data_IF_076060747888
#
_entry.id   IF_076060747888
#
_cell.length_a   1.000
_cell.length_b   1.000
_cell.length_c   1.000
_cell.angle_alpha   90.00
_cell.angle_beta   90.00
_cell.angle_gamma   90.00
#
_symmetry.space_group_name_H-M   'P 1'
#
loop_
_entity.id
_entity.type
_entity.pdbx_description
1 polymer ?
#
# COMPACT_ATOMS: atom_id res chain seq x y z
N UNK A 1 0.91 -35.73 -9.38
CA UNK A 1 0.26 -34.57 -10.22
C UNK A 1 -0.33 -33.65 -9.12
N UNK A 2 0.20 -32.60 -8.63
CA UNK A 2 -0.42 -31.28 -7.62
C UNK A 2 -1.10 -30.45 -8.11
N UNK A 3 -2.47 -30.39 -8.14
CA UNK A 3 -3.09 -29.74 -8.78
C UNK A 3 -2.63 -27.87 -8.06
N UNK A 4 -2.45 -26.81 -8.54
CA UNK A 4 -2.32 -25.46 -8.51
C UNK A 4 -3.42 -24.69 -8.28
N UNK A 5 -3.83 -24.82 -6.87
CA UNK A 5 -4.67 -24.09 -6.39
C UNK A 5 -4.64 -22.22 -6.87
N UNK A 6 -5.01 -22.01 -8.19
CA UNK A 6 -4.77 -20.17 -7.92
C UNK A 6 -5.70 -19.93 -7.16
N UNK A 7 -5.31 -19.40 -5.86
CA UNK A 7 -6.79 -18.53 -5.27
C UNK A 7 -6.88 -17.41 -6.03
N UNK A 8 -7.94 -17.55 -6.53
CA UNK A 8 -8.74 -16.43 -7.63
C UNK A 8 -8.90 -15.41 -6.83
N UNK A 9 -7.91 -14.05 -7.12
CA UNK A 9 -7.82 -12.93 -6.54
C UNK A 9 -9.37 -12.50 -6.84
N UNK A 10 -10.25 -12.09 -6.29
CA UNK A 10 -11.77 -11.23 -6.31
C UNK A 10 -11.07 -10.47 -7.18
N UNK A 11 -11.92 -10.23 -8.23
CA UNK A 11 -12.16 -8.66 -8.95
C UNK A 11 -12.95 -7.57 -9.02
N UNK A 12 -12.27 -6.32 -8.42
CA UNK A 12 -13.54 -5.26 -8.07
C UNK A 12 -13.04 -4.01 -9.12
N UNK A 13 -13.67 -3.98 -10.26
CA UNK A 13 -13.64 -2.95 -11.38
C UNK A 13 -14.02 -1.58 -11.80
N UNK A 14 -14.88 -1.51 -10.13
CA UNK A 14 -15.80 -0.23 -9.60
C UNK A 14 -14.97 0.21 -8.16
N UNK A 15 -14.30 -0.49 -7.62
CA UNK A 15 -13.90 -0.24 -6.43
C UNK A 15 -12.60 0.78 -6.32
N UNK A 16 -13.92 2.36 -5.63
CA UNK A 16 -12.85 3.06 -6.27
C UNK A 16 -11.79 3.27 -4.53
N UNK A 17 -12.47 3.24 -3.43
CA UNK A 17 -12.34 3.36 -2.02
C UNK A 17 -11.96 1.98 -1.17
N UNK A 18 -11.04 1.78 -0.42
CA UNK A 18 -10.95 0.58 0.14
C UNK A 18 -10.14 0.83 1.35
N UNK A 19 -10.81 0.17 2.48
CA UNK A 19 -10.84 0.71 4.06
C UNK A 19 -10.28 -1.02 4.78
N UNK A 20 -9.33 -1.39 4.95
CA UNK A 20 -8.56 -2.65 5.49
C UNK A 20 -8.22 -1.73 7.24
N UNK A 21 -9.14 -2.41 8.16
CA UNK A 21 -8.47 -2.10 9.16
C UNK A 21 -8.65 -3.31 10.58
N UNK A 22 -7.93 -3.70 10.82
CA UNK A 22 -7.66 -4.60 12.34
C UNK A 22 -7.68 -5.73 11.70
N UNK A 23 -6.96 -6.04 10.77
CA UNK A 23 -6.85 -7.08 10.27
C UNK A 23 -5.18 -7.92 9.81
N UNK A 24 -4.33 -8.00 10.74
CA UNK A 24 -3.24 -8.72 11.20
C UNK A 24 -2.76 -9.62 10.33
N UNK A 25 -3.33 -10.28 9.80
CA UNK A 25 -3.23 -11.71 8.96
C UNK A 25 -3.74 -11.49 7.76
N UNK A 26 -4.08 -10.94 6.93
CA UNK A 26 -4.96 -10.17 5.79
C UNK A 26 -2.96 -10.76 4.78
N UNK A 27 -3.32 -11.75 4.15
CA UNK A 27 -2.19 -11.63 3.18
C UNK A 27 -2.29 -11.37 1.37
N UNK A 28 -3.63 -10.87 1.34
CA UNK A 28 -4.37 -10.51 0.24
C UNK A 28 -5.22 -9.48 -0.34
N UNK A 29 -5.30 -8.70 -1.01
CA UNK A 29 -6.46 -8.06 -1.30
C UNK A 29 -7.00 -8.20 -2.65
N UNK A 30 -8.30 -7.76 -3.16
CA UNK A 30 -8.58 -7.97 -4.59
C UNK A 30 -7.99 -7.20 -5.60
N UNK A 31 -7.81 -7.60 -6.62
CA UNK A 31 -7.48 -6.63 -7.70
C UNK A 31 -8.17 -5.35 -7.87
N UNK A 32 -7.72 -4.30 -7.60
CA UNK A 32 -8.86 -3.38 -7.80
C UNK A 32 -7.99 -2.09 -8.17
N UNK A 33 -8.18 -2.46 -9.96
CA UNK A 33 -6.73 -1.27 -11.02
C UNK A 33 -7.94 -0.06 -11.11
N UNK A 34 -8.44 0.72 -10.65
CA UNK A 34 -9.57 1.44 -10.60
C UNK A 34 -9.62 2.64 -8.85
N UNK A 35 -8.64 1.55 -8.10
CA UNK A 35 -8.74 2.62 -6.35
C UNK A 35 -8.46 4.04 -6.21
N UNK A 36 -8.77 5.13 -6.07
CA UNK A 36 -8.06 6.26 -5.68
C UNK A 36 -8.34 6.61 -4.15
N UNK A 37 -9.15 6.04 -3.37
CA UNK A 37 -8.72 6.29 -2.20
C UNK A 37 -8.23 4.64 -1.10
N UNK A 38 -6.80 4.81 -0.09
CA UNK A 38 -6.89 3.61 0.11
C UNK A 38 -6.15 3.72 1.55
N UNK A 39 -6.88 3.31 2.61
CA UNK A 39 -6.70 3.25 3.84
C UNK A 39 -6.17 1.85 4.63
N UNK A 40 -5.10 1.76 5.02
CA UNK A 40 -4.64 0.48 5.83
C UNK A 40 -3.92 0.74 7.02
N UNK A 41 -5.04 0.10 8.04
CA UNK A 41 -5.07 0.37 9.63
C UNK A 41 -4.48 -1.15 10.38
N UNK A 42 -3.31 -0.99 11.36
CA UNK A 42 -3.32 -2.22 11.58
C UNK A 42 -2.97 -3.40 10.56
N UNK A 43 -2.03 -3.69 9.82
CA UNK A 43 -2.16 -4.51 8.49
C UNK A 43 -0.66 -5.11 8.77
N UNK A 44 -0.14 -6.14 8.42
CA UNK A 44 0.97 -6.38 8.02
C UNK A 44 2.11 -5.94 7.13
N UNK A 45 3.55 -5.50 7.85
CA UNK A 45 4.30 -5.20 6.14
C UNK A 45 4.28 -5.87 5.59
N UNK A 46 3.66 -7.61 5.50
CA UNK A 46 4.02 -7.77 3.84
C UNK A 46 2.95 -7.35 3.39
N UNK A 47 1.94 -7.38 3.47
CA UNK A 47 0.17 -6.57 3.14
C UNK A 47 0.79 -4.91 2.56
N UNK A 48 1.52 -4.40 3.06
CA UNK A 48 1.44 -3.00 3.17
C UNK A 48 2.78 -2.99 1.60
N UNK A 49 4.06 -3.99 1.47
CA UNK A 49 4.48 -4.08 0.85
C UNK A 49 4.24 -4.45 -0.45
N UNK A 50 3.27 -5.54 -0.69
CA UNK A 50 2.65 -5.85 -1.58
C UNK A 50 1.62 -5.01 -2.02
N UNK A 51 0.42 -4.31 -1.58
CA UNK A 51 -0.15 -3.05 -2.10
C UNK A 51 0.64 -2.15 -2.99
N UNK A 52 2.07 -2.47 -2.83
CA UNK A 52 2.57 -1.13 -3.32
C UNK A 52 4.22 -1.48 -4.07
N UNK A 53 4.25 -2.76 -4.37
CA UNK A 53 4.82 -3.13 -5.50
C UNK A 53 4.44 -2.98 -7.01
N UNK A 54 5.21 -2.82 -7.59
CA UNK A 54 5.12 -2.80 -8.96
C UNK A 54 4.86 -3.92 -9.69
N UNK A 55 4.24 -3.82 -10.97
CA UNK A 55 4.05 -4.88 -11.50
C UNK A 55 5.23 -4.53 -12.45
N UNK A 56 5.92 -5.70 -12.38
CA UNK A 56 7.52 -6.23 -13.86
C UNK A 56 6.37 -6.60 -13.99
N UNK A 57 5.94 -6.47 -15.59
CA UNK A 57 5.65 -7.16 -16.88
C UNK A 57 7.11 -8.17 -17.78
N UNK A 58 7.42 -8.85 -16.41
CA UNK A 58 8.27 -10.13 -17.21
C UNK A 58 7.68 -11.50 -16.83
N UNK A 59 7.62 -12.79 -17.55
CA UNK A 59 7.11 -13.93 -17.60
C UNK A 59 7.59 -14.60 -16.83
N UNK A 60 6.50 -15.87 -16.68
CA UNK A 60 6.38 -16.95 -15.84
C UNK A 60 7.51 -17.45 -15.11
N UNK A 61 7.76 -17.69 -14.33
CA UNK A 61 8.12 -18.61 -13.14
C UNK A 61 7.60 -18.65 -11.92
N UNK A 62 7.03 -19.58 -11.43
CA UNK A 62 6.08 -19.88 -10.21
C UNK A 62 6.24 -18.61 -8.77
N UNK A 63 5.38 -18.27 -8.28
CA UNK A 63 4.55 -17.88 -7.25
C UNK A 63 5.02 -16.40 -6.68
N UNK A 64 4.20 -15.42 -7.13
CA UNK A 64 3.25 -14.87 -5.82
C UNK A 64 3.05 -13.20 -5.13
N UNK A 65 3.73 -12.71 -6.41
CA UNK A 65 3.46 -11.42 -6.05
C UNK A 65 2.67 -10.25 -7.07
N UNK A 66 1.76 -10.59 -8.07
CA UNK A 66 1.53 -9.77 -8.56
C UNK A 66 1.08 -8.61 -7.93
N UNK A 67 1.08 -6.81 -8.24
CA UNK A 67 1.17 -6.29 -7.39
C UNK A 67 -0.14 -5.63 -7.66
N UNK A 68 -0.72 -5.33 -6.58
CA UNK A 68 -2.09 -5.13 -6.05
C UNK A 68 -2.67 -3.66 -6.59
N UNK A 69 -1.86 -2.54 -6.98
CA UNK A 69 -2.47 -1.65 -7.81
C UNK A 69 -1.28 -1.45 -9.20
N UNK A 70 -1.53 -1.35 -10.24
CA UNK A 70 -0.90 -1.34 -11.07
C UNK A 70 -0.16 0.45 -10.72
N UNK A 71 1.06 -0.04 -11.59
CA UNK A 71 2.06 1.55 -11.43
C UNK A 71 1.74 2.75 -12.11
N UNK A 72 0.70 2.88 -12.49
CA UNK A 72 0.05 4.16 -12.49
C UNK A 72 -1.15 4.48 -11.64
N UNK A 73 -1.59 3.63 -10.85
CA UNK A 73 -2.52 3.71 -10.10
C UNK A 73 -3.19 5.21 -9.93
N UNK A 74 -4.14 5.76 -10.39
CA UNK A 74 -4.48 7.03 -10.37
C UNK A 74 -5.23 7.44 -8.33
N UNK A 75 -4.03 6.75 -7.23
CA UNK A 75 -4.63 6.96 -5.89
C UNK A 75 -4.37 8.00 -5.50
N UNK A 76 -5.14 9.26 -5.20
CA UNK A 76 -4.98 10.28 -4.95
C UNK A 76 -5.22 10.51 -3.34
N UNK A 77 -5.87 9.60 -2.60
CA UNK A 77 -5.26 9.35 -0.95
C UNK A 77 -5.04 8.09 -0.65
N UNK A 78 -3.92 8.38 -0.23
CA UNK A 78 -3.18 7.01 0.96
C UNK A 78 -3.40 7.44 2.65
N UNK A 79 -3.52 6.71 3.42
CA UNK A 79 -3.89 6.98 4.35
C UNK A 79 -3.05 5.28 5.34
N UNK A 80 -2.37 5.37 5.79
CA UNK A 80 -1.54 4.15 6.74
C UNK A 80 -1.49 4.79 8.09
N UNK A 81 -1.68 3.88 9.12
CA UNK A 81 -1.79 4.07 10.71
C UNK A 81 -2.20 2.93 11.69
N UNK A 82 -1.51 2.83 12.89
CA UNK A 82 -1.97 1.90 14.17
C UNK A 82 -0.75 0.52 13.43
N UNK A 83 0.36 1.11 13.11
CA UNK A 83 1.31 -0.40 12.29
C UNK A 83 2.05 -0.33 14.02
N UNK A 84 1.79 -1.00 14.53
CA UNK A 84 2.81 -1.49 15.45
C UNK A 84 4.33 -1.82 15.44
N UNK A 85 4.28 -2.51 14.18
CA UNK A 85 5.38 -2.97 13.85
C UNK A 85 5.79 -2.88 12.31
N UNK A 86 5.41 -1.40 12.26
CA UNK A 86 6.09 -0.71 10.88
C UNK A 86 7.31 0.24 11.51
N UNK A 87 8.81 -0.89 10.77
CA UNK A 87 9.94 0.14 11.60
C UNK A 87 10.43 0.95 10.50
N UNK A 88 10.27 1.06 9.12
CA UNK A 88 10.43 1.28 8.03
C UNK A 88 9.30 2.03 7.15
N UNK A 89 9.70 3.30 6.74
CA UNK A 89 8.95 4.25 5.85
C UNK A 89 9.05 3.28 4.16
N UNK A 90 8.11 3.06 3.28
CA UNK A 90 8.57 2.17 2.18
C UNK A 90 8.06 3.26 0.82
N UNK A 91 9.58 3.92 1.06
CA UNK A 91 9.70 5.11 0.71
C UNK A 91 9.73 4.92 -1.12
N UNK A 92 10.27 3.75 -1.21
CA UNK A 92 10.70 3.74 -2.75
C UNK A 92 9.06 3.76 -3.83
N UNK A 93 8.09 2.84 -2.91
CA UNK A 93 7.44 2.82 -3.51
C UNK A 93 6.25 3.51 -3.21
N UNK A 94 6.32 4.89 -2.91
CA UNK A 94 5.42 6.15 -2.31
C UNK A 94 5.58 7.16 -3.02
N UNK A 95 7.14 7.12 -3.59
CA UNK A 95 7.58 8.18 -4.33
C UNK A 95 6.78 7.85 -6.17
N UNK A 96 6.83 7.05 -6.40
CA UNK A 96 5.92 6.22 -7.65
C UNK A 96 4.47 6.85 -7.50
N UNK A 97 4.14 7.26 -6.57
CA UNK A 97 2.56 7.75 -6.24
C UNK A 97 2.25 9.44 -6.65
N UNK A 98 2.87 9.46 -7.73
CA UNK A 98 2.58 10.88 -8.39
C UNK A 98 1.68 11.51 -8.82
N UNK A 99 0.74 10.70 -8.47
CA UNK A 99 -1.13 11.61 -8.77
C UNK A 99 -1.52 11.50 -7.08
N UNK A 100 -0.83 11.29 -5.74
CA UNK A 100 -1.63 11.48 -4.74
C UNK A 100 -1.63 13.01 -4.13
N UNK A 101 -2.38 13.12 -3.71
CA UNK A 101 -2.65 14.44 -3.32
C UNK A 101 -3.20 14.52 -1.12
N UNK A 102 -3.11 13.19 -1.23
CA UNK A 102 -3.25 12.76 0.62
C UNK A 102 -2.48 12.01 1.08
N UNK A 103 -1.61 12.71 2.16
CA UNK A 103 -1.29 11.45 2.71
C UNK A 103 -0.91 11.09 4.16
N UNK A 104 -1.30 10.63 4.87
CA UNK A 104 -1.25 10.29 6.15
C UNK A 104 -0.57 9.02 6.80
N UNK A 105 0.05 9.56 7.70
CA UNK A 105 1.14 8.70 8.45
C UNK A 105 0.44 8.50 10.14
N UNK A 106 -0.38 7.27 10.53
CA UNK A 106 -0.58 7.95 11.92
C UNK A 106 -0.46 7.12 13.24
N UNK A 107 0.68 7.29 13.72
CA UNK A 107 0.07 6.23 15.35
C UNK A 107 0.78 5.33 14.77
N UNK A 108 2.05 5.12 14.00
CA UNK A 108 3.05 4.29 13.73
C UNK A 108 4.67 4.09 14.82
N UNK A 109 4.61 3.54 15.84
CA UNK A 109 5.26 3.46 17.27
C UNK A 109 6.45 3.82 17.01
N UNK A 110 6.99 2.52 15.62
CA UNK A 110 8.03 2.21 15.48
C UNK A 110 8.65 2.48 14.60
N UNK A 111 7.81 3.53 13.77
CA UNK A 111 8.33 4.29 12.67
C UNK A 111 8.82 5.72 13.72
N UNK A 112 10.15 5.83 13.83
CA UNK A 112 10.67 6.55 14.19
C UNK A 112 11.44 7.69 13.23
N UNK A 113 11.56 7.49 12.46
CA UNK A 113 12.00 8.60 11.35
C UNK A 113 11.99 8.41 10.21
N UNK A 114 11.95 9.20 9.39
CA UNK A 114 11.30 8.91 7.89
C UNK A 114 12.95 9.42 6.92
N UNK A 115 12.97 8.23 5.88
CA UNK A 115 14.57 8.83 5.55
C UNK A 115 14.58 9.79 4.33
N UNK A 116 15.55 10.28 4.48
CA UNK A 116 15.43 11.64 3.44
C UNK A 116 14.89 11.36 2.06
N UNK A 117 14.52 12.66 1.85
CA UNK A 117 13.49 12.80 0.52
C UNK A 117 12.50 11.65 0.59
N UNK A 118 12.16 11.06 1.33
CA UNK A 118 10.63 10.13 1.42
C UNK A 118 9.45 10.52 0.78
N UNK A 119 8.88 12.17 0.25
CA UNK A 119 8.09 12.56 -0.24
C UNK A 119 8.90 13.22 -1.64
N UNK A 120 9.88 12.78 -2.60
CA UNK A 120 10.25 13.37 -3.80
C UNK A 120 9.60 12.59 -4.38
N UNK A 121 8.78 13.35 -5.96
CA UNK A 121 7.93 13.05 -6.54
C UNK A 121 6.55 13.05 -6.44
N UNK A 122 6.01 13.59 -4.70
CA UNK A 122 4.78 13.37 -4.80
C UNK A 122 4.55 14.97 -5.40
N UNK A 123 4.61 14.90 -6.39
CA UNK A 123 4.60 16.39 -7.08
C UNK A 123 3.16 16.89 -6.90
N UNK A 124 1.69 15.73 -6.46
CA UNK A 124 0.86 16.32 -6.76
C UNK A 124 0.26 16.66 -5.24
N UNK A 125 0.61 16.29 -3.97
CA UNK A 125 0.84 16.51 -2.92
C UNK A 125 0.09 17.65 -2.28
N UNK A 126 -1.06 18.04 -1.41
CA UNK A 126 -1.72 18.57 -1.23
C UNK A 126 -1.80 18.35 0.12
N UNK A 127 -1.74 17.32 0.78
CA UNK A 127 -2.41 17.39 2.38
C UNK A 127 -1.37 16.44 2.62
N UNK A 128 -0.52 16.47 3.76
CA UNK A 128 0.47 15.51 4.72
C UNK A 128 0.17 16.09 5.87
N UNK A 129 0.17 14.52 6.15
CA UNK A 129 -0.40 14.48 8.05
C UNK A 129 0.10 13.27 8.74
N UNK A 130 1.23 13.67 9.61
CA UNK A 130 2.25 13.02 10.25
C UNK A 130 1.37 12.61 11.49
N UNK A 131 1.41 12.09 12.42
CA UNK A 131 0.72 11.89 13.99
C UNK A 131 1.19 10.46 14.30
N UNK A 132 2.20 11.11 15.66
CA UNK A 132 3.12 10.37 16.15
C UNK A 132 1.73 9.46 17.44
N UNK A 133 2.35 8.53 18.28
CA UNK A 133 1.41 8.08 19.35
C UNK A 133 1.89 9.05 20.33
N UNK A 134 1.17 9.68 20.74
CA UNK A 134 1.91 10.67 22.18
C UNK A 134 2.14 10.11 23.37
N UNK A 135 2.87 9.46 23.89
CA UNK A 135 2.82 9.11 25.27
C UNK A 135 3.18 10.40 26.32
#
# INVERSE_FOLDING_TARGET
MVESQQILRPYFPCLSKLHIGKCPNLISIPLAPFIAELDLRIVSEELLRLTMTKATAEEPSACSATPLFPSHSGLKSLRMGEMMNLESFPQKQIQELTSLQQLEILSCPRLMKLPEGSFRGLTSLRMLALQGRDG
#
